data_IF_962555872004
#
_entry.id   IF_962555872004
#
_cell.length_a   1.000
_cell.length_b   1.000
_cell.length_c   1.000
_cell.angle_alpha   90.00
_cell.angle_beta   90.00
_cell.angle_gamma   90.00
#
_symmetry.space_group_name_H-M   'P 1'
#
loop_
_entity.id
_entity.type
_entity.pdbx_description
1 polymer ?
#
# COMPACT_ATOMS: atom_id res chain seq x y z
N UNK A 1 -19.14 -10.92 -27.63
CA UNK A 1 -18.90 -11.37 -25.63
C UNK A 1 -18.01 -10.18 -25.13
N UNK A 2 -18.95 -9.31 -24.03
CA UNK A 2 -17.99 -8.36 -23.54
C UNK A 2 -17.39 -8.98 -22.04
N UNK A 3 -16.17 -9.65 -22.29
CA UNK A 3 -15.35 -10.19 -21.08
C UNK A 3 -15.71 -9.07 -19.85
N UNK A 4 -16.22 -9.07 -19.12
CA UNK A 4 -16.17 -8.57 -17.89
C UNK A 4 -14.90 -8.27 -17.13
N UNK A 5 -14.34 -6.99 -17.49
CA UNK A 5 -12.96 -6.22 -16.92
C UNK A 5 -13.92 -6.40 -15.38
N UNK A 6 -13.73 -7.20 -14.11
CA UNK A 6 -13.95 -6.67 -12.93
C UNK A 6 -13.20 -8.10 -12.05
N UNK A 7 -12.85 -7.15 -10.86
CA UNK A 7 -12.53 -8.46 -9.92
C UNK A 7 -13.46 -9.39 -9.63
N UNK A 8 -13.26 -10.43 -9.65
CA UNK A 8 -14.25 -11.58 -9.38
C UNK A 8 -14.14 -11.89 -8.07
N UNK A 9 -13.55 -11.16 -7.08
CA UNK A 9 -13.54 -10.71 -5.52
C UNK A 9 -14.69 -9.71 -4.94
N UNK A 10 -15.07 -9.29 -6.34
CA UNK A 10 -15.98 -7.95 -5.33
C UNK A 10 -15.32 -7.31 -3.87
N UNK A 11 -16.44 -6.97 -3.23
CA UNK A 11 -16.09 -6.75 -1.98
C UNK A 11 -14.97 -7.53 -1.16
N UNK A 12 -14.82 -8.58 -1.42
CA UNK A 12 -14.28 -9.67 -0.07
C UNK A 12 -12.90 -9.69 -1.16
N UNK A 13 -12.41 -8.45 -2.51
CA UNK A 13 -10.59 -8.46 -3.10
C UNK A 13 -10.30 -7.66 -1.69
N UNK A 14 -9.40 -8.70 -1.04
CA UNK A 14 -8.21 -8.25 -0.21
C UNK A 14 -7.01 -7.65 -0.84
N UNK A 15 -7.07 -7.27 -2.22
CA UNK A 15 -6.00 -7.74 -2.86
C UNK A 15 -6.05 -6.13 -4.07
N UNK A 16 -7.43 -6.19 -4.66
CA UNK A 16 -7.08 -4.93 -5.70
C UNK A 16 -8.77 -4.45 -5.81
N UNK A 17 -8.94 -3.01 -5.37
CA UNK A 17 -9.90 -1.93 -5.68
C UNK A 17 -9.54 -0.13 -5.54
N UNK A 18 -7.86 -0.30 -5.20
CA UNK A 18 -7.30 1.14 -5.30
C UNK A 18 -6.51 1.11 -6.77
N UNK A 19 -6.37 2.02 -7.74
CA UNK A 19 -5.26 2.20 -8.24
C UNK A 19 -4.16 1.64 -8.09
N UNK A 20 -3.43 1.16 -8.99
CA UNK A 20 -2.23 0.40 -9.00
C UNK A 20 -1.57 0.16 -10.51
N UNK A 21 -0.01 -0.08 -10.53
CA UNK A 21 0.08 -0.21 -11.75
C UNK A 21 0.61 -1.75 -11.23
N UNK A 22 0.75 -2.45 -10.56
CA UNK A 22 1.43 -4.00 -10.30
C UNK A 22 1.35 -4.44 -8.69
N UNK A 23 1.34 -5.66 -8.35
CA UNK A 23 1.92 -5.80 -7.20
C UNK A 23 3.52 -6.21 -6.75
N UNK A 24 3.81 -5.22 -5.96
CA UNK A 24 5.22 -5.08 -5.35
C UNK A 24 5.72 -6.05 -4.10
N UNK A 25 6.13 -6.89 -4.48
CA UNK A 25 6.55 -7.67 -3.07
C UNK A 25 7.82 -7.49 -2.40
N UNK A 26 8.07 -7.08 -1.30
CA UNK A 26 9.44 -6.96 -0.72
C UNK A 26 10.15 -8.42 -0.52
N UNK A 27 11.56 -8.01 -1.33
CA UNK A 27 12.44 -9.56 -1.39
C UNK A 27 12.21 -10.28 0.06
N UNK A 28 13.08 -11.22 0.48
CA UNK A 28 13.19 -11.76 2.11
C UNK A 28 14.00 -10.90 2.69
N UNK A 29 15.09 -10.67 2.12
CA UNK A 29 15.96 -9.53 2.80
C UNK A 29 15.26 -8.25 3.52
N UNK A 30 14.43 -7.64 2.14
CA UNK A 30 13.68 -6.43 2.90
C UNK A 30 12.29 -6.86 4.03
N UNK A 31 12.01 -8.01 3.40
CA UNK A 31 10.80 -8.63 4.50
C UNK A 31 11.45 -8.62 5.83
N UNK A 32 12.72 -9.86 5.85
CA UNK A 32 13.29 -9.31 7.29
C UNK A 32 14.22 -7.80 8.18
N UNK A 33 14.33 -7.21 7.23
CA UNK A 33 14.77 -6.00 7.69
C UNK A 33 13.03 -4.92 8.18
N UNK A 34 12.12 -5.15 7.29
CA UNK A 34 11.21 -4.51 7.80
C UNK A 34 10.02 -5.52 9.42
N UNK A 35 10.72 -6.79 9.19
CA UNK A 35 10.44 -7.31 10.52
C UNK A 35 11.19 -7.21 11.28
N UNK A 36 12.33 -6.15 11.49
CA UNK A 36 13.14 -5.97 12.56
C UNK A 36 12.57 -4.44 13.53
N UNK A 37 11.81 -3.56 12.48
CA UNK A 37 10.99 -2.62 12.73
C UNK A 37 9.66 -3.06 13.67
N UNK A 38 9.93 -1.82 14.57
CA UNK A 38 8.53 -2.12 15.65
C UNK A 38 7.25 -1.16 14.63
N UNK A 39 6.35 -1.44 15.62
CA UNK A 39 4.82 -0.79 14.75
C UNK A 39 5.34 1.20 14.89
N UNK A 40 5.95 1.54 15.89
CA UNK A 40 6.02 2.90 15.45
C UNK A 40 7.07 3.30 14.57
N UNK A 41 8.31 2.32 14.10
CA UNK A 41 8.82 2.63 13.34
C UNK A 41 8.54 2.48 11.82
N UNK A 42 7.56 1.90 12.15
CA UNK A 42 6.83 1.28 10.78
C UNK A 42 5.82 2.26 10.36
N UNK A 43 5.34 2.82 11.50
CA UNK A 43 4.28 3.90 10.80
C UNK A 43 4.88 5.28 10.57
N UNK A 44 6.44 5.83 11.33
CA UNK A 44 6.92 6.67 11.04
C UNK A 44 7.84 6.38 9.52
N UNK A 45 7.86 5.15 9.10
CA UNK A 45 8.30 5.38 7.86
C UNK A 45 7.63 4.95 6.75
N UNK A 46 6.14 4.47 7.03
CA UNK A 46 5.21 4.32 5.86
C UNK A 46 4.40 5.34 5.37
N UNK A 47 4.22 6.34 6.78
CA UNK A 47 3.32 7.45 6.84
C UNK A 47 3.64 8.86 5.76
N UNK A 48 4.57 9.05 5.63
CA UNK A 48 5.17 10.29 4.59
C UNK A 48 4.74 9.47 3.34
N UNK A 49 4.91 8.16 2.99
CA UNK A 49 4.73 7.41 1.30
C UNK A 49 3.41 7.14 1.44
N UNK A 50 2.42 6.65 2.33
CA UNK A 50 1.39 6.51 2.36
C UNK A 50 0.58 8.13 2.11
N UNK A 51 1.06 9.37 2.51
CA UNK A 51 0.27 10.13 1.80
C UNK A 51 1.04 11.00 0.84
N UNK A 52 2.58 10.81 0.09
CA UNK A 52 2.98 11.08 -0.99
C UNK A 52 2.16 9.75 -2.21
N UNK A 53 1.71 8.54 -1.82
CA UNK A 53 1.33 7.30 -2.98
C UNK A 53 -0.57 7.92 -2.91
N UNK A 54 -1.05 8.54 -1.89
CA UNK A 54 -3.01 9.24 -1.80
C UNK A 54 -2.70 10.38 -2.85
N UNK A 55 -1.45 11.36 -2.68
CA UNK A 55 -1.58 12.83 -3.69
C UNK A 55 -1.37 12.22 -4.76
N UNK A 56 0.00 11.55 -5.13
CA UNK A 56 0.04 10.83 -6.84
C UNK A 56 -1.34 10.50 -7.34
N UNK A 57 -1.90 9.24 -6.15
CA UNK A 57 -3.54 8.91 -6.93
C UNK A 57 -4.33 9.51 -6.92
N UNK A 58 -4.32 11.13 -6.84
CA UNK A 58 -5.57 11.89 -6.37
C UNK A 58 -6.87 11.58 -5.11
N UNK A 59 -6.18 10.59 -4.40
CA UNK A 59 -7.23 9.78 -3.37
C UNK A 59 -7.28 10.86 -2.26
N UNK A 60 -6.31 11.76 -1.72
CA UNK A 60 -6.21 12.46 -0.81
C UNK A 60 -7.60 12.38 0.14
N UNK A 61 -8.12 12.98 -0.29
CA UNK A 61 -9.38 13.13 0.58
C UNK A 61 -10.29 11.88 1.17
N UNK A 62 -10.01 10.84 0.21
CA UNK A 62 -10.83 9.56 0.62
C UNK A 62 -9.91 8.62 1.64
N UNK A 63 -8.78 9.13 1.17
CA UNK A 63 -7.67 8.24 2.17
C UNK A 63 -7.17 8.60 3.38
N UNK A 64 -7.61 9.97 3.64
CA UNK A 64 -7.94 10.98 4.92
C UNK A 64 -7.80 10.35 6.41
N UNK A 65 -9.15 9.62 6.18
CA UNK A 65 -9.67 9.15 7.10
C UNK A 65 -8.63 7.68 7.79
N UNK A 66 -8.03 7.22 6.75
CA UNK A 66 -7.21 5.70 6.97
C UNK A 66 -6.03 6.17 7.65
N UNK A 67 -5.54 7.38 6.87
CA UNK A 67 -4.08 8.18 7.67
C UNK A 67 -4.15 8.76 8.67
N UNK A 68 -5.38 9.30 9.00
CA UNK A 68 -5.58 9.62 10.37
C UNK A 68 -5.86 8.69 11.40
N UNK A 69 -6.24 7.90 11.58
CA UNK A 69 -6.24 6.53 12.27
C UNK A 69 -4.95 5.83 12.31
N UNK A 70 -3.75 6.08 11.53
CA UNK A 70 -2.76 5.70 11.69
C UNK A 70 -1.87 7.28 12.54
N UNK A 71 -1.69 7.55 11.57
CA UNK A 71 -1.14 9.01 12.52
C UNK A 71 -1.46 9.06 14.00
N UNK A 72 -2.31 8.50 14.42
CA UNK A 72 -3.28 8.24 15.92
C UNK A 72 -2.50 7.63 16.80
N UNK A 73 -2.21 6.30 15.76
CA UNK A 73 -1.39 5.44 16.27
C UNK A 73 0.34 5.94 16.89
N UNK A 74 0.88 6.92 16.11
CA UNK A 74 2.05 7.18 16.41
C UNK A 74 2.20 7.71 17.42
N UNK A 75 3.15 7.59 18.18
CA UNK A 75 3.81 8.15 19.58
C UNK A 75 4.45 9.44 19.32
N UNK A 76 4.11 10.47 19.67
CA UNK A 76 4.67 12.13 19.65
C UNK A 76 6.52 12.26 19.93
N UNK A 77 7.17 10.86 20.68
CA UNK A 77 8.04 10.73 20.50
C UNK A 77 9.16 10.88 19.28
N UNK A 78 9.89 11.35 18.59
CA UNK A 78 10.71 11.64 17.63
C UNK A 78 11.24 10.35 17.40
N UNK A 79 10.70 9.78 15.95
CA UNK A 79 11.66 8.17 15.42
C UNK A 79 12.90 8.44 15.70
N UNK A 80 13.62 6.81 15.90
CA UNK A 80 14.86 6.77 15.75
C UNK A 80 15.14 6.80 14.12
N UNK A 81 16.51 7.44 14.28
CA UNK A 81 16.99 7.47 12.99
C UNK A 81 17.05 5.78 12.23
N UNK A 82 16.15 5.67 10.69
CA UNK A 82 16.15 3.71 10.90
C UNK A 82 17.57 3.98 9.37
N UNK A 83 18.27 3.09 9.43
CA UNK A 83 19.17 3.07 8.35
C UNK A 83 18.30 1.99 7.37
N UNK A 84 17.52 2.51 6.25
CA UNK A 84 17.24 1.55 5.29
C UNK A 84 18.41 1.18 4.49
N UNK A 85 17.76 -0.68 4.09
CA UNK A 85 18.51 -1.41 3.02
C UNK A 85 18.14 -0.54 1.79
N UNK A 86 19.54 -1.05 0.98
CA UNK A 86 19.44 -0.52 -0.21
C UNK A 86 18.21 -1.07 -1.56
N UNK A 87 17.66 -0.36 -2.24
CA UNK A 87 16.16 -0.39 -2.58
C UNK A 87 14.90 -0.59 -2.42
N UNK A 88 14.67 -0.46 -1.23
CA UNK A 88 13.71 -0.71 -0.46
C UNK A 88 12.73 0.65 -0.86
N UNK A 89 13.16 1.58 -0.85
CA UNK A 89 12.32 2.12 -1.45
C UNK A 89 11.98 2.92 -2.85
N UNK A 90 12.20 1.42 -3.63
CA UNK A 90 11.92 0.69 -5.05
C UNK A 90 10.62 0.35 -5.25
N UNK A 91 10.83 -0.50 -4.22
CA UNK A 91 9.96 -1.61 -4.13
C UNK A 91 8.60 -1.02 -3.41
N UNK A 92 8.64 -0.15 -2.23
CA UNK A 92 8.19 0.70 -1.52
C UNK A 92 7.22 1.83 -2.23
N UNK A 93 8.21 2.46 -3.59
CA UNK A 93 7.27 3.31 -4.41
C UNK A 93 6.22 2.57 -5.10
N UNK A 94 6.64 1.15 -5.76
CA UNK A 94 5.74 0.21 -6.56
C UNK A 94 4.69 -0.42 -5.79
N UNK A 95 4.37 -0.28 -4.58
CA UNK A 95 3.42 -1.17 -3.66
C UNK A 95 2.05 -0.26 -3.80
N UNK A 96 1.00 -0.80 -3.36
CA UNK A 96 0.00 -0.35 -3.59
C UNK A 96 -0.66 0.95 -2.35
N UNK A 97 -1.36 1.32 -2.57
CA UNK A 97 -1.78 2.37 -1.03
C UNK A 97 -2.43 1.79 0.13
N UNK A 98 -3.50 0.10 0.13
CA UNK A 98 -2.99 -0.89 1.05
C UNK A 98 -2.41 -1.77 1.32
N UNK A 99 -1.62 -1.68 0.39
CA UNK A 99 0.04 -2.63 0.91
C UNK A 99 0.50 -1.60 1.66
N UNK A 100 0.68 -0.39 1.16
CA UNK A 100 1.75 0.51 2.27
C UNK A 100 0.78 0.61 3.69
N UNK A 101 -0.14 0.61 4.18
CA UNK A 101 -1.55 0.91 4.68
C UNK A 101 -1.02 -0.70 5.84
N UNK A 102 -1.15 -2.29 5.18
CA UNK A 102 -1.03 -3.36 5.42
C UNK A 102 0.36 -3.51 5.91
N UNK A 103 1.50 -2.99 5.47
CA UNK A 103 3.11 -3.28 6.42
C UNK A 103 3.28 -1.96 7.06
N UNK A 104 2.56 -0.77 7.47
CA UNK A 104 2.58 0.19 8.62
C UNK A 104 2.60 0.21 10.09
N UNK A 105 2.05 -1.55 10.17
CA UNK A 105 1.93 -2.08 11.76
C UNK A 105 2.31 -3.08 11.15
N UNK A 106 2.60 -4.20 12.12
CA UNK A 106 2.60 -6.13 12.12
C UNK A 106 0.67 -6.19 12.36
N UNK A 107 -0.05 -5.52 13.30
CA UNK A 107 -1.54 -5.72 13.77
C UNK A 107 -2.00 -4.92 13.66
N UNK A 108 -2.92 -4.83 12.34
CA UNK A 108 -3.94 -3.26 12.32
C UNK A 108 -4.81 -3.32 13.13
N UNK A 109 -5.34 -2.17 13.92
CA UNK A 109 -6.47 -2.09 14.56
C UNK A 109 -7.30 -2.62 14.01
N UNK A 110 -9.06 -2.91 14.45
CA UNK A 110 -9.69 -2.97 13.26
C UNK A 110 -10.02 -1.43 13.19
N UNK A 111 -10.22 -1.11 13.33
CA UNK A 111 -10.83 0.29 13.25
C UNK A 111 -9.62 1.06 11.65
N UNK A 112 -8.81 0.46 11.20
CA UNK A 112 -7.94 1.02 10.54
C UNK A 112 -8.47 -0.35 9.45
N UNK A 113 -8.48 -1.15 9.50
CA UNK A 113 -9.00 -2.10 8.77
C UNK A 113 -10.66 -2.29 8.24
N UNK A 114 -11.25 -1.84 8.94
CA UNK A 114 -12.29 -1.08 8.58
C UNK A 114 -12.40 0.29 7.79
N UNK A 115 -12.15 1.16 8.08
CA UNK A 115 -11.24 2.67 7.20
C UNK A 115 -10.61 1.99 5.98
N UNK A 116 -9.83 1.45 5.72
CA UNK A 116 -9.14 0.52 4.26
C UNK A 116 -10.46 -0.01 3.92
N UNK A 117 -11.25 -1.13 4.56
CA UNK A 117 -12.24 -1.51 3.57
C UNK A 117 -13.16 -0.56 3.07
N UNK A 118 -13.91 0.64 3.49
CA UNK A 118 -14.62 1.62 3.44
C UNK A 118 -14.27 2.18 2.33
N UNK A 119 -12.57 2.54 2.48
CA UNK A 119 -12.08 3.43 1.19
C UNK A 119 -12.07 2.40 -0.16
N UNK A 120 -11.77 1.21 0.08
CA UNK A 120 -11.98 0.21 -1.34
C UNK A 120 -13.57 0.09 -1.85
N UNK A 121 -14.40 0.23 -1.13
CA UNK A 121 -15.91 0.35 -1.85
C UNK A 121 -16.11 1.42 -2.53
N UNK A 122 -15.77 2.52 -2.45
CA UNK A 122 -15.43 3.92 -3.16
C UNK A 122 -15.13 4.09 -4.43
N UNK A 123 -14.06 2.87 -4.55
CA UNK A 123 -13.65 2.77 -5.88
C UNK A 123 -14.48 1.42 -7.13
N UNK A 124 -14.37 1.41 -8.65
CA UNK A 124 -14.66 0.90 -9.32
C UNK A 124 -13.82 -0.17 -9.23
N UNK A 125 -14.28 -1.84 -9.65
CA UNK A 125 -13.53 -2.88 -9.47
C UNK A 125 -12.04 -1.99 -10.62
N UNK A 126 -10.80 -2.16 -10.37
CA UNK A 126 -9.95 -1.73 -11.20
C UNK A 126 -9.97 -2.05 -12.52
N UNK A 127 -9.87 -1.90 -13.16
CA UNK A 127 -9.22 -2.13 -14.61
C UNK A 127 -8.38 -2.64 -14.85
N UNK A 128 -8.10 -3.84 -15.10
CA UNK A 128 -6.91 -4.43 -15.34
C UNK A 128 -6.36 -4.23 -17.12
N UNK A 129 -5.54 -3.62 -17.05
CA UNK A 129 -4.70 -3.11 -18.49
C UNK A 129 -3.86 -4.50 -18.70
N UNK A 130 -4.16 -5.85 -19.31
CA UNK A 130 -3.13 -6.72 -19.91
C UNK A 130 -2.26 -5.85 -20.70
N UNK A 131 -1.27 -5.27 -20.42
CA UNK A 131 0.01 -4.53 -21.52
C UNK A 131 0.47 -6.01 -22.63
N UNK A 132 0.03 -6.19 -23.75
CA UNK A 132 0.07 -7.13 -24.71
C UNK A 132 1.78 -6.67 -25.48
N UNK A 133 2.27 -6.25 -23.93
CA UNK A 133 4.08 -6.24 -24.26
C UNK A 133 4.73 -7.87 -23.88
N UNK A 134 4.80 -8.33 -24.81
CA UNK A 134 5.07 -9.85 -25.22
C UNK A 134 6.81 -9.57 -24.90
N UNK A 135 7.15 -10.84 -24.58
CA UNK A 135 8.96 -10.64 -24.36
C UNK A 135 9.63 -9.81 -25.18
N UNK A 136 10.37 -8.58 -24.26
CA UNK A 136 11.87 -7.94 -24.97
C UNK A 136 12.94 -8.34 -24.52
N UNK A 137 13.45 -9.34 -25.14
CA UNK A 137 14.89 -9.64 -25.44
C UNK A 137 14.94 -8.75 -26.61
N UNK A 138 16.00 -7.86 -26.08
CA UNK A 138 16.81 -6.97 -27.67
C UNK A 138 17.98 -6.61 -26.67
N UNK A 139 19.09 -7.29 -27.62
CA UNK A 139 20.43 -7.06 -27.24
C UNK A 139 20.62 -5.60 -27.35
#
# INVERSE_FOLDING_TARGET
MVKSSGCEKGADCQFCHLPHDGYAKPDKNQRTFLRKMDDQELLAYFLPKLRCKASKLGIVAQASPVVRLLEAQLDEAPPTPIVLPANIERVVARMSFAQLVQSSMRDLPESIRLALADLRLQFPPPEIRISDHGASLLL
#
